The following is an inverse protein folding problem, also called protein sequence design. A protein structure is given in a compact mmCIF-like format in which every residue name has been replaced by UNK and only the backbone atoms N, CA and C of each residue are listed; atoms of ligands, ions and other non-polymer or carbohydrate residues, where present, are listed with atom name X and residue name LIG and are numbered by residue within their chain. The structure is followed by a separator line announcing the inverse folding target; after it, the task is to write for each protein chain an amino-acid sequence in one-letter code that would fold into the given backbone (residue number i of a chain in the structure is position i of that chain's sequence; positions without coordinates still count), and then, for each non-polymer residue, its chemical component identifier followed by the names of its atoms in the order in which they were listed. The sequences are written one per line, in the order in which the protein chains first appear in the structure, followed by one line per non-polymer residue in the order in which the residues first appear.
data_IF_313929800126
#
_entry.id   IF_313929800126
#
_cell.length_a   1.000
_cell.length_b   1.000
_cell.length_c   1.000
_cell.angle_alpha   90.00
_cell.angle_beta   90.00
_cell.angle_gamma   90.00
#
_symmetry.space_group_name_H-M   'P 1'
#
loop_
_entity.id
_entity.type
_entity.pdbx_description
1 polymer ?
#
# COMPACT_ATOMS: atom_id res chain seq x y z
N UNK A 1 37.76 22.54 6.18
CA UNK A 1 37.13 23.50 7.09
C UNK A 1 35.39 23.15 7.27
N UNK A 2 35.47 23.06 8.08
CA UNK A 2 34.26 22.23 9.20
C UNK A 2 32.78 21.81 8.27
N UNK A 3 33.25 20.32 8.95
CA UNK A 3 31.95 19.56 8.24
C UNK A 3 30.96 19.90 9.66
N UNK A 4 29.89 20.41 9.87
CA UNK A 4 28.74 20.80 10.83
C UNK A 4 28.23 19.22 11.31
N UNK A 5 29.18 18.73 12.24
CA UNK A 5 28.59 17.71 12.71
C UNK A 5 27.60 17.77 13.10
N UNK A 6 26.59 16.67 12.72
CA UNK A 6 24.87 17.34 13.74
C UNK A 6 25.28 16.90 14.85
N UNK A 7 24.70 17.33 15.91
CA UNK A 7 24.66 16.75 17.71
C UNK A 7 24.39 15.05 17.53
N UNK A 8 25.17 14.56 18.08
CA UNK A 8 25.33 13.21 18.46
C UNK A 8 24.16 12.42 19.09
N UNK A 9 22.80 13.65 19.79
CA UNK A 9 21.77 13.60 20.39
C UNK A 9 20.89 14.91 19.73
N UNK A 10 19.53 14.76 20.21
CA UNK A 10 18.26 15.53 20.37
C UNK A 10 17.28 15.00 21.00
N UNK A 11 16.72 15.95 22.01
CA UNK A 11 15.13 15.57 22.04
C UNK A 11 14.57 15.58 21.33
N UNK A 12 13.31 14.72 21.64
CA UNK A 12 12.10 14.20 20.38
C UNK A 12 11.24 15.66 19.77
N UNK A 13 10.97 16.70 20.92
CA UNK A 13 10.36 18.08 20.40
C UNK A 13 11.24 18.70 19.30
N UNK A 14 12.49 19.15 19.40
CA UNK A 14 13.92 19.07 18.35
C UNK A 14 13.48 18.95 17.36
N UNK A 15 13.97 17.15 16.91
CA UNK A 15 13.65 16.56 16.36
C UNK A 15 12.57 16.67 15.37
N UNK A 16 11.57 16.76 16.07
CA UNK A 16 9.69 16.73 14.98
C UNK A 16 9.88 17.98 14.40
N UNK A 17 9.85 18.99 15.28
CA UNK A 17 10.02 20.40 14.69
C UNK A 17 10.78 20.49 13.33
N UNK A 18 12.09 20.42 13.90
CA UNK A 18 13.30 20.60 12.81
C UNK A 18 12.87 19.67 11.29
N UNK A 19 12.73 18.19 11.36
CA UNK A 19 12.37 17.72 10.34
C UNK A 19 11.20 18.15 9.65
N UNK A 20 10.12 18.58 10.41
CA UNK A 20 8.78 18.91 9.79
C UNK A 20 8.79 20.37 9.20
N UNK A 21 10.29 21.34 9.59
CA UNK A 21 10.22 22.58 9.07
C UNK A 21 11.23 21.95 8.03
N UNK A 22 12.19 21.29 7.36
CA UNK A 22 12.74 20.46 6.76
C UNK A 22 11.45 19.96 5.39
N UNK A 23 10.79 19.48 5.55
CA UNK A 23 9.70 18.57 5.28
C UNK A 23 8.67 19.38 4.44
N UNK A 24 8.69 20.24 5.13
CA UNK A 24 7.55 21.79 4.40
C UNK A 24 8.16 22.43 3.39
N UNK A 25 9.53 23.03 3.25
CA UNK A 25 10.51 23.59 2.73
C UNK A 25 10.52 22.94 1.51
N UNK A 26 10.29 21.54 1.41
CA UNK A 26 10.59 21.18 0.08
C UNK A 26 9.24 20.77 -0.20
N UNK A 27 7.97 21.58 0.06
CA UNK A 27 6.46 21.23 -0.21
C UNK A 27 6.49 19.80 0.44
N UNK A 28 6.43 19.20 0.91
CA UNK A 28 5.54 17.68 1.79
C UNK A 28 4.12 18.80 2.66
N UNK A 29 2.98 18.49 2.16
CA UNK A 29 2.05 18.90 2.57
C UNK A 29 1.73 18.51 4.55
N UNK A 30 2.09 17.06 4.10
CA UNK A 30 2.13 16.26 5.66
C UNK A 30 3.23 16.53 6.56
N UNK A 31 4.25 17.53 6.16
CA UNK A 31 5.57 17.26 6.90
C UNK A 31 5.25 17.25 8.34
N UNK A 32 4.99 18.11 9.37
CA UNK A 32 4.52 17.21 10.44
C UNK A 32 4.11 15.57 10.97
N UNK A 33 3.53 15.05 10.10
CA UNK A 33 2.81 13.98 10.01
C UNK A 33 3.86 12.91 9.75
N UNK A 34 4.26 13.14 8.78
CA UNK A 34 5.50 12.36 8.20
C UNK A 34 6.47 12.20 9.45
N UNK A 35 7.22 13.35 9.33
CA UNK A 35 8.17 13.51 10.87
C UNK A 35 7.99 12.62 11.96
N UNK A 36 6.66 12.81 12.29
CA UNK A 36 5.94 12.13 13.67
C UNK A 36 5.98 10.47 12.86
N UNK A 37 5.66 9.82 12.18
CA UNK A 37 5.53 8.71 11.72
C UNK A 37 6.98 8.18 11.43
N UNK A 38 7.98 8.95 11.03
CA UNK A 38 8.97 8.33 10.52
C UNK A 38 10.04 8.23 12.38
N UNK A 39 9.84 9.07 13.08
CA UNK A 39 10.11 8.67 14.69
C UNK A 39 9.68 7.66 15.30
N UNK A 40 8.23 7.95 15.67
CA UNK A 40 7.61 6.75 16.24
C UNK A 40 8.16 5.57 15.67
N UNK A 41 8.31 5.43 14.19
CA UNK A 41 8.47 3.71 13.35
C UNK A 41 10.20 3.95 14.14
N UNK A 42 10.82 4.56 13.87
CA UNK A 42 12.46 4.51 14.43
C UNK A 42 12.46 3.97 15.88
N UNK A 43 11.57 4.24 16.49
CA UNK A 43 11.00 4.26 18.28
C UNK A 43 11.10 3.03 18.77
N UNK A 44 9.87 2.63 17.66
CA UNK A 44 9.00 1.71 18.02
C UNK A 44 8.04 2.19 19.27
N UNK A 45 7.82 3.23 18.97
CA UNK A 45 6.37 3.84 19.99
C UNK A 45 5.41 4.35 19.44
N UNK A 46 4.62 5.06 19.92
CA UNK A 46 3.28 5.53 19.35
C UNK A 46 3.38 6.68 18.95
N UNK A 47 2.49 7.61 18.13
CA UNK A 47 2.47 8.71 17.81
C UNK A 47 2.13 9.98 19.11
N UNK A 48 1.23 8.86 19.62
CA UNK A 48 0.91 9.54 21.12
C UNK A 48 1.59 9.71 21.80
N UNK A 49 3.27 8.76 22.50
CA UNK A 49 3.68 8.37 23.28
C UNK A 49 4.62 9.30 22.89
N UNK A 50 5.28 9.75 21.80
CA UNK A 50 6.37 10.68 21.14
C UNK A 50 5.08 12.68 22.17
N UNK A 51 4.75 12.23 21.69
CA UNK A 51 4.02 14.09 22.39
C UNK A 51 4.07 13.71 24.00
N UNK A 52 3.77 12.62 24.68
CA UNK A 52 3.90 12.62 25.97
C UNK A 52 5.34 12.64 26.44
N UNK A 53 6.06 12.42 25.12
CA UNK A 53 7.91 12.28 26.53
C UNK A 53 8.76 13.54 25.48
N UNK A 54 7.70 14.26 25.28
CA UNK A 54 8.61 15.05 23.84
C UNK A 54 9.79 16.16 24.49
N UNK A 55 10.17 15.86 25.41
CA UNK A 55 11.60 16.35 26.11
C UNK A 55 12.74 15.07 26.64
N UNK A 56 12.11 13.74 26.02
CA UNK A 56 13.35 12.62 25.90
C UNK A 56 14.20 12.76 25.28
N UNK A 57 15.47 12.11 25.37
CA UNK A 57 16.84 12.58 24.43
C UNK A 57 16.30 11.04 23.48
N UNK A 58 16.70 11.14 22.47
CA UNK A 58 16.99 10.11 21.32
C UNK A 58 18.47 9.96 21.56
N UNK A 59 18.52 8.57 21.36
CA UNK A 59 19.45 7.85 21.80
C UNK A 59 20.84 8.32 19.81
N UNK A 60 22.01 7.84 19.91
CA UNK A 60 22.88 8.29 18.80
C UNK A 60 22.36 7.69 17.52
N UNK A 61 22.30 6.24 17.83
CA UNK A 61 21.84 5.34 17.13
C UNK A 61 20.67 5.20 16.81
N UNK A 62 19.49 5.92 17.29
CA UNK A 62 17.78 5.98 16.40
C UNK A 62 17.75 7.25 15.71
N UNK A 63 19.00 8.32 16.52
CA UNK A 63 19.18 9.20 16.07
C UNK A 63 19.74 9.44 14.47
N UNK A 64 20.39 9.01 13.96
CA UNK A 64 21.23 8.49 12.55
C UNK A 64 20.16 7.45 11.84
N UNK A 65 19.14 6.49 12.17
CA UNK A 65 18.28 5.85 11.11
C UNK A 65 16.96 6.93 11.09
N UNK A 66 16.78 7.37 12.62
CA UNK A 66 15.40 8.74 11.64
C UNK A 66 16.18 9.58 11.07
N UNK A 67 17.76 10.07 11.19
CA UNK A 67 17.64 10.84 9.90
C UNK A 67 17.78 10.27 8.45
N UNK A 68 18.62 9.25 8.92
CA UNK A 68 18.39 8.31 7.11
C UNK A 68 17.04 8.70 6.60
N UNK A 69 16.17 8.16 7.10
CA UNK A 69 14.53 7.71 6.85
C UNK A 69 14.11 8.98 6.70
N UNK A 70 14.36 10.36 7.16
CA UNK A 70 14.37 11.62 6.74
C UNK A 70 14.59 12.02 5.60
N UNK A 71 15.80 11.84 4.96
CA UNK A 71 16.61 11.94 3.92
C UNK A 71 15.53 11.17 2.90
N UNK A 72 15.37 9.77 2.87
CA UNK A 72 14.62 9.73 1.84
C UNK A 72 13.24 10.16 1.53
N UNK A 73 12.43 10.62 2.93
CA UNK A 73 10.85 11.62 2.50
C UNK A 73 11.56 12.88 2.04
N UNK A 74 12.71 13.04 2.22
CA UNK A 74 13.15 14.71 1.59
C UNK A 74 12.92 14.73 -0.18
N UNK A 75 13.78 12.97 -0.16
CA UNK A 75 13.77 12.84 -1.67
C UNK A 75 12.68 12.53 -2.17
N UNK A 76 11.10 12.65 -1.79
CA UNK A 76 10.01 12.43 -2.30
C UNK A 76 9.74 10.90 -1.75
N UNK A 77 10.41 9.89 -1.48
CA UNK A 77 10.09 8.35 -0.76
C UNK A 77 8.64 8.78 -0.41
N UNK A 78 7.87 7.78 -0.73
CA UNK A 78 6.30 7.67 0.07
C UNK A 78 7.02 7.33 1.42
N UNK A 79 6.12 8.29 2.20
CA UNK A 79 6.02 7.24 3.55
C UNK A 79 6.10 5.82 4.28
N UNK A 80 5.22 5.48 3.49
CA UNK A 80 4.86 4.08 3.25
C UNK A 80 5.83 2.91 3.14
N UNK A 81 7.18 3.62 2.00
CA UNK A 81 7.97 2.84 1.76
C UNK A 81 9.06 3.08 2.75
N UNK A 82 8.97 4.05 3.12
CA UNK A 82 10.25 4.36 4.55
C UNK A 82 9.73 3.40 5.89
N UNK A 83 8.29 3.62 5.93
CA UNK A 83 7.95 2.39 7.19
C UNK A 83 7.76 0.95 6.88
N UNK A 84 7.40 0.81 5.48
CA UNK A 84 7.41 -0.30 5.18
C UNK A 84 6.12 -1.05 5.28
N UNK A 85 4.72 -0.28 5.71
CA UNK A 85 3.44 -0.71 5.46
C UNK A 85 2.52 0.47 5.48
N UNK A 86 1.24 0.19 4.82
CA UNK A 86 0.29 0.99 4.92
C UNK A 86 -0.69 0.31 5.84
N UNK A 87 -1.68 0.98 6.57
CA UNK A 87 -2.74 0.55 6.91
C UNK A 87 -3.90 0.62 5.98
N UNK A 88 -4.87 -0.29 5.75
CA UNK A 88 -6.07 -0.59 4.56
C UNK A 88 -6.58 -1.29 5.56
N UNK A 89 -8.34 -0.82 5.98
CA UNK A 89 -9.53 -1.14 6.47
C UNK A 89 -9.13 -1.85 7.60
N UNK A 90 -8.42 -0.74 8.57
CA UNK A 90 -7.67 -1.30 9.82
C UNK A 90 -7.15 -2.30 10.02
N UNK A 91 -6.03 -2.93 9.14
CA UNK A 91 -5.68 -3.70 9.06
C UNK A 91 -3.74 -3.14 8.40
N UNK A 92 -2.74 -3.56 9.13
CA UNK A 92 -1.33 -3.30 8.67
C UNK A 92 -0.92 -4.51 7.37
N UNK A 93 -0.65 -3.76 6.11
CA UNK A 93 -0.01 -4.31 5.18
C UNK A 93 1.49 -3.82 4.75
N UNK A 94 1.97 -4.89 4.51
CA UNK A 94 3.69 -4.48 3.96
C UNK A 94 3.36 -4.00 2.68
N UNK A 95 3.86 -3.25 2.62
CA UNK A 95 4.41 -2.31 1.17
C UNK A 95 5.77 -2.74 0.75
N UNK A 96 5.99 -2.66 -0.37
CA UNK A 96 7.42 -2.23 -1.45
C UNK A 96 7.52 -1.56 -2.24
N UNK A 97 8.59 -1.29 -3.13
CA UNK A 97 8.06 -0.14 -4.00
C UNK A 97 8.14 -1.25 -5.19
N UNK A 98 7.34 -2.73 -5.13
CA UNK A 98 7.34 -3.88 -5.66
C UNK A 98 5.52 -4.02 -6.24
N UNK A 99 4.82 -3.33 -5.09
CA UNK A 99 3.49 -3.10 -5.18
C UNK A 99 2.80 -1.42 -4.80
N UNK A 100 1.70 -1.30 -5.27
CA UNK A 100 0.99 -0.03 -5.13
C UNK A 100 0.95 -0.08 -3.75
N UNK A 101 0.98 1.18 -3.29
CA UNK A 101 0.51 1.82 -2.28
C UNK A 101 -0.97 1.77 -1.81
N UNK A 102 -1.43 0.60 -0.78
CA UNK A 102 -3.32 0.78 -0.84
C UNK A 102 -3.52 2.07 -0.69
N UNK A 103 -4.82 2.49 -1.53
CA UNK A 103 -5.41 4.13 -1.76
C UNK A 103 -6.89 3.69 -0.56
N UNK A 104 -7.29 4.60 0.45
CA UNK A 104 -8.05 4.21 1.41
C UNK A 104 -9.66 4.74 0.66
N UNK A 105 -9.57 5.13 -0.85
CA UNK A 105 -10.65 4.85 -1.71
C UNK A 105 -11.15 3.76 -1.83
N UNK A 106 -10.17 2.83 -1.62
CA UNK A 106 -10.35 1.45 -1.99
C UNK A 106 -10.94 0.51 -1.12
N UNK A 107 -10.96 0.78 0.16
CA UNK A 107 -12.02 0.70 0.95
C UNK A 107 -13.49 0.45 1.01
N UNK A 108 -13.42 1.77 0.01
CA UNK A 108 -14.96 1.52 -0.47
C UNK A 108 -15.74 0.12 -1.32
N UNK A 109 -14.69 -0.48 -2.19
CA UNK A 109 -15.37 -2.02 -2.56
C UNK A 109 -15.01 -2.94 -1.78
N UNK A 110 -14.42 -3.12 -0.32
CA UNK A 110 -15.02 -4.26 0.56
C UNK A 110 -16.17 -3.79 1.34
N UNK A 111 -17.35 -2.02 1.23
CA UNK A 111 -18.13 -1.89 1.79
C UNK A 111 -19.20 -2.55 0.73
N UNK A 112 -19.16 -2.45 -0.72
CA UNK A 112 -19.62 -2.78 -1.51
C UNK A 112 -19.65 -4.44 -1.89
N UNK A 113 -18.48 -4.90 -1.71
CA UNK A 113 -18.50 -6.79 -1.10
C UNK A 113 -19.65 -7.18 -0.12
N UNK A 114 -19.55 -6.39 0.61
CA UNK A 114 -20.62 -6.43 2.29
C UNK A 114 -21.73 -6.39 1.66
N UNK A 115 -22.09 -5.59 0.78
CA UNK A 115 -23.70 -5.12 0.58
C UNK A 115 -24.04 -6.33 -0.69
N UNK A 116 -23.27 -6.59 -1.75
CA UNK A 116 -23.91 -7.36 -3.02
C UNK A 116 -23.19 -8.39 -3.37
N UNK A 117 -22.35 -8.96 -1.97
CA UNK A 117 -21.81 -10.44 -2.32
C UNK A 117 -23.18 -11.36 -1.95
N UNK A 118 -23.54 -12.60 -3.06
CA UNK A 118 -24.41 -13.35 -2.80
C UNK A 118 -24.45 -14.05 -1.84
N UNK A 119 -25.18 -14.92 -1.08
CA UNK A 119 -24.74 -15.11 0.13
C UNK A 119 -24.44 -16.66 0.14
N UNK A 120 -24.54 -17.41 -1.17
CA UNK A 120 -23.74 -18.25 -1.50
C UNK A 120 -22.84 -18.42 -2.55
N UNK A 121 -22.23 -17.18 -2.32
CA UNK A 121 -20.86 -17.29 -3.04
C UNK A 121 -20.14 -17.55 -2.50
N UNK A 122 -19.24 -18.24 -3.06
CA UNK A 122 -17.65 -19.25 -2.30
C UNK A 122 -16.55 -18.98 -2.72
N UNK A 123 -16.73 -18.42 -4.23
CA UNK A 123 -15.04 -17.95 -4.75
C UNK A 123 -14.72 -16.67 -5.22
N UNK A 124 -14.02 -15.66 -4.86
CA UNK A 124 -13.51 -14.63 -5.13
C UNK A 124 -12.25 -14.34 -6.03
N UNK A 125 -12.44 -13.94 -7.31
CA UNK A 125 -10.73 -13.68 -7.72
C UNK A 125 -10.21 -12.08 -7.47
N UNK A 126 -9.21 -11.75 -7.11
CA UNK A 126 -8.93 -10.33 -7.30
C UNK A 126 -7.78 -10.33 -8.11
N UNK A 127 -7.65 -9.56 -9.25
CA UNK A 127 -7.71 -9.60 -10.62
C UNK A 127 -6.20 -8.27 -10.47
N UNK A 128 -4.76 -8.12 -10.78
CA UNK A 128 -4.38 -7.23 -10.09
C UNK A 128 -3.73 -7.17 -8.78
N UNK A 129 -3.31 -8.19 -7.96
CA UNK A 129 -4.19 -7.90 -6.31
C UNK A 129 -2.83 -6.79 -5.74
N UNK A 130 -1.89 -6.96 -6.49
CA UNK A 130 -0.87 -5.68 -5.55
C UNK A 130 -0.06 -6.31 -4.31
N UNK A 131 -0.49 -5.68 -3.31
CA UNK A 131 -0.06 -6.03 -2.14
C UNK A 131 -0.80 -7.15 -1.50
N UNK A 132 -1.48 -7.51 -2.03
CA UNK A 132 -3.10 -8.51 -1.74
C UNK A 132 -4.44 -7.68 -0.64
N UNK A 133 -4.10 -6.44 -0.93
CA UNK A 133 -4.88 -5.50 0.52
C UNK A 133 -6.60 -5.44 0.17
N UNK A 134 -7.00 -5.99 -1.27
CA UNK A 134 -8.33 -6.16 -1.39
C UNK A 134 -8.85 -7.73 -1.26
N UNK A 135 -8.34 -8.68 -1.79
CA UNK A 135 -8.07 -9.72 -1.87
C UNK A 135 -7.86 -10.32 -0.29
N UNK A 136 -7.12 -10.03 0.23
CA UNK A 136 -7.16 -10.99 1.92
C UNK A 136 -8.15 -9.65 2.85
N UNK A 137 -8.61 -8.40 2.23
CA UNK A 137 -9.44 -8.05 3.33
C UNK A 137 -11.28 -8.63 2.82
N UNK A 138 -11.00 -8.75 1.60
CA UNK A 138 -12.34 -9.60 1.81
C UNK A 138 -12.57 -11.06 2.19
N UNK A 139 -11.24 -11.64 2.14
CA UNK A 139 -11.38 -13.60 2.70
C UNK A 139 -11.57 -13.20 4.28
N UNK A 140 -11.01 -11.78 5.03
CA UNK A 140 -11.41 -12.09 6.83
C UNK A 140 -12.83 -11.21 6.69
N UNK A 141 -12.89 -10.59 5.99
CA UNK A 141 -14.58 -9.71 5.99
C UNK A 141 -15.97 -10.93 5.90
N UNK A 142 -15.56 -11.62 4.61
CA UNK A 142 -16.47 -12.44 4.18
C UNK A 142 -15.64 -13.98 4.67
N UNK A 143 -15.93 -14.65 5.53
CA UNK A 143 -15.25 -15.86 5.44
C UNK A 143 -15.72 -17.38 4.86
N UNK A 144 -16.89 -17.02 4.18
CA UNK A 144 -17.63 -18.02 3.50
C UNK A 144 -16.84 -18.32 2.10
N UNK A 145 -15.44 -16.77 1.60
CA UNK A 145 -15.22 -16.61 0.47
C UNK A 145 -13.66 -17.67 0.06
N UNK A 146 -13.64 -18.52 -0.57
CA UNK A 146 -12.21 -18.67 -0.73
C UNK A 146 -11.51 -17.96 -1.71
N UNK A 147 -10.85 -17.40 -1.51
CA UNK A 147 -10.05 -15.96 -2.33
C UNK A 147 -8.83 -16.50 -3.01
N UNK A 148 -8.85 -16.53 -4.39
CA UNK A 148 -7.64 -16.17 -4.96
C UNK A 148 -7.32 -14.79 -5.24
N UNK A 149 -5.88 -14.85 -5.05
CA UNK A 149 -5.26 -13.51 -5.37
C UNK A 149 -4.39 -13.85 -6.71
N UNK A 150 -4.58 -12.77 -7.54
CA UNK A 150 -3.82 -12.85 -9.29
C UNK A 150 -3.20 -11.75 -9.57
N UNK A 151 -1.74 -11.67 -10.00
CA UNK A 151 -0.83 -10.67 -10.32
C UNK A 151 -0.39 -11.25 -11.28
N UNK A 152 0.48 -9.96 -12.23
CA UNK A 152 1.52 -10.04 -13.79
C UNK A 152 2.68 -10.54 -12.94
N UNK A 153 2.73 -9.78 -11.94
CA UNK A 153 4.47 -9.77 -11.39
C UNK A 153 4.48 -10.59 -9.74
N UNK A 154 5.53 -11.73 -10.34
CA UNK A 154 5.71 -12.30 -8.27
C UNK A 154 6.66 -11.56 -7.76
N UNK A 155 7.08 -10.28 -7.94
CA UNK A 155 7.05 -9.37 -6.80
C UNK A 155 6.16 -9.39 -5.71
N UNK A 156 5.03 -8.67 -6.79
CA UNK A 156 3.92 -8.39 -6.08
C UNK A 156 3.53 -9.71 -5.46
N UNK A 157 2.92 -10.74 -6.38
CA UNK A 157 2.52 -11.66 -5.43
C UNK A 157 3.43 -12.53 -3.90
N UNK A 158 4.63 -12.07 -3.87
CA UNK A 158 5.52 -12.33 -3.01
C UNK A 158 4.97 -11.38 -1.79
N UNK A 159 4.48 -10.16 -1.75
CA UNK A 159 4.47 -9.19 -0.78
C UNK A 159 2.51 -9.53 -0.78
N UNK A 160 2.04 -10.08 -1.57
CA UNK A 160 0.62 -10.88 -0.72
C UNK A 160 0.78 -11.83 -0.28
N UNK A 161 1.85 -12.73 -0.38
CA UNK A 161 1.55 -13.83 0.51
C UNK A 161 2.22 -13.12 1.79
N UNK A 162 3.20 -12.88 1.65
CA UNK A 162 3.97 -12.07 3.19
C UNK A 162 2.55 -11.61 3.92
N UNK A 163 1.83 -10.61 3.05
CA UNK A 163 0.99 -10.05 3.87
C UNK A 163 -0.44 -11.01 3.92
N UNK A 164 -0.65 -12.32 3.93
CA UNK A 164 -1.46 -13.34 3.82
C UNK A 164 -1.23 -13.94 5.02
N UNK A 165 0.21 -14.29 4.97
CA UNK A 165 0.94 -14.99 6.50
C UNK A 165 0.84 -14.12 7.50
N UNK A 166 1.22 -12.89 7.52
CA UNK A 166 1.04 -11.84 9.02
C UNK A 166 -0.04 -11.41 8.76
N UNK A 167 -1.19 -11.61 8.38
CA UNK A 167 -2.64 -11.13 9.01
C UNK A 167 -3.83 -12.82 8.90
N UNK A 168 -2.26 -14.11 9.05
CA UNK A 168 -3.38 -15.28 9.35
C UNK A 168 -4.19 -15.90 8.23
N UNK A 169 -4.39 -15.28 6.75
CA UNK A 169 -5.69 -15.68 6.26
C UNK A 169 -4.77 -16.65 5.18
N UNK A 170 -6.04 -17.27 4.83
CA UNK A 170 -5.91 -18.47 3.60
C UNK A 170 -6.02 -18.15 2.19
N UNK A 171 -5.26 -18.04 1.29
CA UNK A 171 -5.56 -17.80 0.33
C UNK A 171 -4.75 -18.13 -1.06
N UNK A 172 -5.28 -18.24 -2.10
CA UNK A 172 -4.33 -18.79 -3.65
C UNK A 172 -3.52 -17.90 -4.17
N UNK A 173 -2.46 -18.11 -4.64
CA UNK A 173 -1.89 -17.35 -5.62
C UNK A 173 -1.71 -17.74 -7.05
N UNK A 174 -2.07 -16.77 -7.68
CA UNK A 174 -2.06 -17.06 -9.20
C UNK A 174 -1.27 -16.26 -10.25
N UNK A 175 0.07 -16.64 -10.42
CA UNK A 175 0.76 -15.66 -11.57
C UNK A 175 -0.19 -15.60 -12.65
N UNK A 176 -0.81 -14.26 -13.47
CA UNK A 176 -1.43 -14.45 -14.28
C UNK A 176 -1.51 -12.70 -15.14
N UNK A 177 -1.37 -12.88 -16.13
CA UNK A 177 -1.61 -11.70 -17.52
C UNK A 177 -3.09 -11.60 -17.21
N UNK A 178 -4.10 -10.99 -16.42
CA UNK A 178 -5.38 -10.61 -16.22
C UNK A 178 -5.96 -12.19 -15.79
N UNK A 179 -6.82 -12.79 -16.91
CA UNK A 179 -7.53 -14.06 -16.65
C UNK A 179 -6.43 -15.19 -17.30
N UNK A 180 -5.45 -14.95 -17.97
CA UNK A 180 -4.78 -15.96 -18.60
C UNK A 180 -4.35 -17.32 -18.54
N UNK A 181 -4.10 -17.41 -17.27
CA UNK A 181 -3.93 -18.66 -16.40
C UNK A 181 -4.68 -18.88 -15.29
N UNK A 182 -6.08 -17.78 -14.67
CA UNK A 182 -6.95 -18.38 -14.14
C UNK A 182 -7.89 -19.60 -14.51
N UNK A 183 -7.92 -20.59 -13.54
CA UNK A 183 -8.70 -21.68 -13.97
C UNK A 183 -10.15 -21.37 -13.56
N UNK A 184 -11.47 -21.80 -14.00
CA UNK A 184 -12.87 -22.16 -14.17
C UNK A 184 -13.69 -20.82 -13.68
N UNK A 185 -14.60 -20.71 -13.32
CA UNK A 185 -15.21 -19.64 -12.85
C UNK A 185 -15.25 -19.04 -11.26
N UNK A 186 -15.77 -17.55 -11.20
CA UNK A 186 -16.35 -17.07 -9.86
C UNK A 186 -16.90 -17.00 -9.60
N UNK A 187 -17.78 -17.03 -8.69
CA UNK A 187 -18.54 -15.89 -8.08
C UNK A 187 -18.73 -14.11 -7.98
N UNK A 188 -17.18 -13.90 -7.24
CA UNK A 188 -17.23 -12.30 -7.11
C UNK A 188 -15.70 -11.87 -8.06
N UNK A 189 -15.57 -10.97 -8.75
CA UNK A 189 -14.67 -10.40 -9.78
C UNK A 189 -14.43 -9.15 -8.98
N UNK A 190 -12.77 -8.82 -8.29
CA UNK A 190 -12.83 -7.55 -8.02
C UNK A 190 -11.33 -7.37 -8.61
N UNK A 191 -11.16 -6.26 -9.27
CA UNK A 191 -9.87 -5.42 -9.68
C UNK A 191 -10.06 -4.13 -9.46
N UNK A 192 -8.86 -3.40 -9.24
CA UNK A 192 -8.08 -2.43 -9.10
C UNK A 192 -7.23 -2.35 -9.63
N UNK A 193 -7.32 -2.04 -11.25
CA UNK A 193 -6.23 -2.11 -11.90
C UNK A 193 -5.90 -0.87 -12.51
N UNK A 194 -4.00 -0.80 -13.21
CA UNK A 194 -3.81 0.56 -14.08
C UNK A 194 -4.45 1.20 -14.23
N UNK A 195 -5.15 2.52 -14.02
CA UNK A 195 -5.89 3.61 -14.79
C UNK A 195 -5.25 4.75 -14.75
N UNK A 196 -4.25 5.56 -14.56
CA UNK A 196 -3.42 6.37 -14.71
C UNK A 196 -2.89 6.38 -16.27
N UNK A 197 -3.54 7.84 -16.92
CA UNK A 197 -2.86 8.16 -17.95
C UNK A 197 -1.35 9.06 -17.98
N UNK A 198 -0.33 8.52 -18.49
CA UNK A 198 1.18 9.11 -18.34
C UNK A 198 0.78 10.25 -18.74
N UNK A 199 0.29 10.80 -19.56
CA UNK A 199 -0.04 12.88 -19.38
C UNK A 199 -0.53 13.11 -18.32
N UNK A 200 -1.28 12.37 -17.74
CA UNK A 200 -2.14 13.25 -16.03
C UNK A 200 -0.95 13.96 -14.82
N UNK A 201 -1.18 14.82 -14.39
CA UNK A 201 -0.90 15.44 -13.40
C UNK A 201 -0.82 14.58 -12.15
N UNK A 202 0.62 14.05 -11.33
CA UNK A 202 0.65 13.26 -10.54
C UNK A 202 1.66 13.99 -9.65
N UNK A 203 1.22 13.75 -8.00
CA UNK A 203 2.39 14.17 -7.39
C UNK A 203 3.57 13.15 -7.10
N UNK A 204 4.93 14.00 -7.20
CA UNK A 204 6.42 13.38 -7.19
C UNK A 204 6.31 11.76 -6.50
N UNK A 205 5.95 11.51 -5.17
CA UNK A 205 5.76 10.54 -4.90
C UNK A 205 5.50 9.20 -5.46
N UNK A 206 4.47 9.44 -6.34
CA UNK A 206 4.19 8.81 -7.51
C UNK A 206 5.41 7.63 -8.62
N UNK A 207 6.17 8.26 -8.90
CA UNK A 207 7.09 8.17 -9.48
C UNK A 207 8.34 6.84 -9.17
N UNK A 208 8.14 6.87 -7.32
CA UNK A 208 8.32 5.66 -6.79
C UNK A 208 8.01 4.60 -6.85
N UNK A 209 6.16 4.77 -6.91
CA UNK A 209 5.61 3.02 -7.09
C UNK A 209 5.96 2.60 -8.66
N UNK A 210 5.58 1.46 -8.35
CA UNK A 210 5.87 0.43 -10.02
C UNK A 210 5.02 1.08 -11.18
N UNK A 211 5.48 1.28 -12.16
CA UNK A 211 5.06 2.19 -13.38
C UNK A 211 3.59 0.86 -13.99
N UNK A 212 4.22 -0.08 -14.09
CA UNK A 212 3.06 -1.45 -14.35
C UNK A 212 2.41 -1.28 -13.55
N UNK A 213 2.06 -0.71 -12.20
CA UNK A 213 0.88 -0.72 -11.28
C UNK A 213 -0.30 0.73 -11.11
N UNK A 214 0.66 1.49 -11.85
CA UNK A 214 0.15 3.15 -12.08
C UNK A 214 -0.58 3.24 -13.39
N UNK A 215 0.40 2.84 -14.50
CA UNK A 215 -0.14 3.08 -15.73
C UNK A 215 -0.72 2.36 -17.13
N UNK A 216 -1.73 2.47 -17.68
CA UNK A 216 -2.27 1.95 -19.02
C UNK A 216 -2.70 2.66 -19.53
N UNK A 217 -2.35 2.08 -21.26
CA UNK A 217 -2.79 3.17 -22.58
C UNK A 217 -3.93 3.58 -22.96
N UNK A 218 -4.17 4.08 -23.66
CA UNK A 218 -5.41 4.20 -24.35
C UNK A 218 -6.49 5.36 -23.02
N UNK A 219 -5.38 6.53 -22.82
CA UNK A 219 -6.19 7.09 -21.76
C UNK A 219 -6.74 6.41 -20.42
N UNK A 220 -5.26 5.81 -20.19
CA UNK A 220 -5.70 4.75 -18.77
C UNK A 220 -6.82 3.39 -18.96
N UNK A 221 -7.22 3.43 -20.27
CA UNK A 221 -8.81 2.45 -19.60
C UNK A 221 -8.00 1.04 -20.84
N UNK A 222 -6.96 0.60 -21.22
CA UNK A 222 -6.54 -0.39 -21.72
C UNK A 222 -6.70 -1.56 -21.48
N UNK A 223 -6.56 -1.84 -20.31
CA UNK A 223 -6.51 -3.38 -19.28
C UNK A 223 -7.86 -3.73 -18.89
N UNK A 224 -8.66 -2.01 -18.67
CA UNK A 224 -9.84 -2.49 -18.21
C UNK A 224 -10.78 -2.97 -19.02
N UNK A 225 -10.52 -2.34 -21.10
CA UNK A 225 -11.45 -2.97 -21.67
C UNK A 225 -10.81 -4.44 -22.28
N UNK A 226 -9.09 -5.05 -21.85
CA UNK A 226 -9.34 -6.20 -21.56
C UNK A 226 -9.74 -6.82 -20.49
N UNK A 227 -10.15 -6.44 -19.93
CA UNK A 227 -10.38 -7.43 -18.43
C UNK A 227 -12.14 -7.53 -18.73
N UNK A 228 -13.04 -6.46 -18.97
CA UNK A 228 -13.92 -6.60 -19.60
C UNK A 228 -14.27 -7.51 -20.62
N UNK A 229 -13.63 -7.64 -21.68
CA UNK A 229 -13.72 -8.64 -23.30
C UNK A 229 -13.43 -10.08 -21.81
N UNK A 230 -12.86 -10.38 -21.39
CA UNK A 230 -12.43 -11.73 -20.66
C UNK A 230 -13.32 -12.01 -19.71
N UNK A 231 -13.77 -11.22 -18.36
CA UNK A 231 -14.96 -11.45 -17.83
C UNK A 231 -15.87 -12.30 -17.45
N UNK A 232 -16.66 -12.31 -18.71
CA UNK A 232 -17.90 -13.13 -19.39
C UNK A 232 -17.73 -14.68 -19.36
N UNK A 233 -16.15 -15.18 -19.32
CA UNK A 233 -15.37 -16.43 -19.60
C UNK A 233 -15.51 -17.17 -18.04
N UNK A 234 -15.60 -16.12 -17.07
CA UNK A 234 -14.94 -16.74 -15.88
C UNK A 234 -15.75 -16.30 -14.79
N UNK A 235 -16.92 -15.29 -14.78
CA UNK A 235 -18.04 -14.90 -13.83
C UNK A 235 -19.04 -16.22 -14.00
N UNK A 236 -19.29 -16.52 -12.72
CA UNK A 236 -20.16 -17.53 -12.79
C UNK A 236 -21.41 -16.82 -13.05
N UNK A 237 -22.64 -17.78 -13.34
CA UNK A 237 -24.02 -17.37 -13.17
C UNK A 237 -24.29 -16.27 -12.44
N UNK A 238 -25.08 -15.05 -12.34
CA UNK A 238 -25.28 -14.55 -10.95
C UNK A 238 -24.54 -13.65 -10.38
N UNK A 239 -23.14 -14.11 -11.06
CA UNK A 239 -21.55 -13.39 -10.16
C UNK A 239 -21.74 -12.16 -10.33
N UNK A 240 -20.55 -10.99 -9.65
CA UNK A 240 -20.53 -10.21 -9.70
C UNK A 240 -19.13 -9.32 -9.59
#
# INVERSE_FOLDING_TARGET
MNANSKPKTSIISHWLRDAAEELAHVGIRSALLDAEIILAHTLRKSRTWLHAHSDETIHARELDIANARLQLRLDRTPIAYIVGHKEFYSRLFKVTPSVLIPRPESEAIIDLLKIHVPEDATKLLDVGTGSGCLGITAALELPQLRVTLSDVSNHALKVAEDNAGLLHTEVNLIKSDLFAAIPGTYDVIVANLPYVDMSWERSPETNFEPSIALFARQKGLALIYRLLKQVPAHLAPHGI
#
